data_IF_108886319004
#
_entry.id   IF_108886319004
#
_cell.length_a   1.000
_cell.length_b   1.000
_cell.length_c   1.000
_cell.angle_alpha   90.00
_cell.angle_beta   90.00
_cell.angle_gamma   90.00
#
_symmetry.space_group_name_H-M   'P 1'
#
loop_
_entity.id
_entity.type
_entity.pdbx_description
1 polymer ?
#
# COMPACT_ATOMS: atom_id res chain seq x y z
N UNK A 1 7.39 -28.74 10.72
CA UNK A 1 7.50 -27.33 10.30
C UNK A 1 8.42 -26.67 8.81
N UNK A 2 8.98 -27.87 8.47
CA UNK A 2 10.12 -27.63 6.98
C UNK A 2 8.86 -27.27 5.72
N UNK A 3 7.71 -27.54 5.83
CA UNK A 3 7.03 -27.29 4.86
C UNK A 3 6.51 -26.02 4.30
N UNK A 4 5.40 -25.14 5.78
CA UNK A 4 5.45 -23.86 5.72
C UNK A 4 6.40 -22.98 4.97
N UNK A 5 7.83 -23.21 5.37
CA UNK A 5 8.87 -22.57 4.99
C UNK A 5 9.37 -22.48 3.69
N UNK A 6 9.16 -24.05 2.85
CA UNK A 6 9.50 -23.74 1.48
C UNK A 6 8.24 -23.14 0.46
N UNK A 7 7.14 -23.55 1.51
CA UNK A 7 5.64 -22.51 0.51
C UNK A 7 5.73 -21.21 0.31
N UNK A 8 6.56 -20.52 1.52
CA UNK A 8 6.57 -19.22 1.89
C UNK A 8 7.84 -19.01 0.98
N UNK A 9 8.91 -19.56 0.38
CA UNK A 9 10.22 -19.22 -0.62
C UNK A 9 9.32 -19.40 -1.66
N UNK A 10 8.40 -20.65 -2.24
CA UNK A 10 7.77 -20.34 -3.21
C UNK A 10 6.84 -19.01 -3.64
N UNK A 11 6.22 -18.93 -2.58
CA UNK A 11 5.73 -17.31 -2.34
C UNK A 11 6.74 -16.56 -2.94
N UNK A 12 7.77 -15.68 -2.87
CA UNK A 12 8.95 -15.16 -2.88
C UNK A 12 8.98 -15.30 -3.94
N UNK A 13 9.78 -16.69 -4.28
CA UNK A 13 10.96 -16.82 -5.69
C UNK A 13 10.04 -16.15 -7.30
N UNK A 14 8.41 -16.76 -6.68
CA UNK A 14 7.30 -16.56 -8.35
C UNK A 14 6.33 -15.66 -8.23
N UNK A 15 6.19 -15.21 -6.78
CA UNK A 15 5.26 -13.74 -7.00
C UNK A 15 5.63 -12.83 -6.37
N UNK A 16 7.37 -12.56 -5.77
CA UNK A 16 7.70 -11.74 -5.24
C UNK A 16 7.26 -10.90 -3.59
N UNK A 17 6.40 -12.26 -3.37
CA UNK A 17 5.76 -11.54 -1.91
C UNK A 17 6.93 -12.06 -0.62
N UNK A 18 6.53 -10.53 0.21
CA UNK A 18 7.23 -10.23 1.18
C UNK A 18 6.56 -10.66 2.33
N UNK A 19 6.63 -11.90 2.98
CA UNK A 19 5.89 -12.60 4.36
C UNK A 19 5.78 -11.68 5.51
N UNK A 20 6.89 -10.67 5.87
CA UNK A 20 6.54 -9.58 7.06
C UNK A 20 5.46 -9.05 6.74
N UNK A 21 5.45 -8.48 5.34
CA UNK A 21 4.02 -7.89 4.51
C UNK A 21 3.06 -7.93 4.83
N UNK A 22 2.67 -9.86 4.42
CA UNK A 22 1.49 -10.54 4.03
C UNK A 22 1.03 -10.89 5.97
N UNK A 23 2.33 -11.47 6.39
CA UNK A 23 2.38 -11.80 7.70
C UNK A 23 1.94 -13.67 7.47
N UNK A 24 2.51 -14.00 8.41
CA UNK A 24 2.90 -15.48 8.21
C UNK A 24 1.17 -16.17 8.60
N UNK A 25 0.83 -15.68 9.56
CA UNK A 25 -0.68 -16.21 9.87
C UNK A 25 -1.95 -16.14 8.49
N UNK A 26 -1.90 -15.62 7.44
CA UNK A 26 -2.36 -15.49 6.58
C UNK A 26 -1.82 -16.40 5.62
N UNK A 27 -0.47 -16.94 5.56
CA UNK A 27 0.38 -17.69 4.35
C UNK A 27 -0.38 -19.25 4.87
N UNK A 28 0.16 -19.37 6.16
CA UNK A 28 -0.23 -20.81 6.97
C UNK A 28 -1.48 -21.15 7.02
N UNK A 29 -2.80 -20.08 7.44
CA UNK A 29 -4.25 -20.35 6.71
C UNK A 29 -4.73 -20.32 5.60
N UNK A 30 -4.01 -20.17 4.53
CA UNK A 30 -3.86 -20.51 3.24
C UNK A 30 -3.14 -21.93 2.79
N UNK A 31 -2.68 -22.01 3.39
CA UNK A 31 -1.72 -23.17 3.32
C UNK A 31 -2.81 -24.48 4.10
N UNK A 32 -3.54 -24.30 5.38
CA UNK A 32 -4.11 -25.10 5.57
C UNK A 32 -5.75 -25.32 5.17
N UNK A 33 -5.86 -24.24 4.49
CA UNK A 33 -6.99 -23.92 3.71
C UNK A 33 -7.01 -25.39 1.91
N UNK A 34 -5.73 -24.95 1.75
CA UNK A 34 -5.38 -26.23 0.86
C UNK A 34 -4.82 -27.21 0.42
N UNK A 35 -4.42 -27.62 1.86
CA UNK A 35 -4.08 -28.74 2.53
C UNK A 35 -5.85 -29.83 2.85
N UNK A 36 -6.17 -28.75 3.42
CA UNK A 36 -7.65 -29.19 3.62
C UNK A 36 -8.50 -29.81 2.31
N UNK A 37 -8.24 -28.45 1.63
CA UNK A 37 -9.22 -28.94 -0.01
C UNK A 37 -8.64 -30.01 -0.91
N UNK A 38 -7.36 -30.43 -0.90
CA UNK A 38 -6.31 -31.84 -1.02
C UNK A 38 -6.89 -33.22 -0.31
N UNK A 39 -7.22 -33.15 1.15
CA UNK A 39 -7.52 -33.93 1.84
C UNK A 39 -6.08 -34.19 2.48
N UNK A 40 -5.02 -33.55 2.13
CA UNK A 40 -3.52 -33.65 2.60
C UNK A 40 -3.17 -33.48 4.13
N UNK A 41 -2.67 -33.70 4.90
CA UNK A 41 -2.32 -33.83 6.46
C UNK A 41 -0.78 -33.17 6.55
N UNK A 42 0.49 -33.78 5.58
CA UNK A 42 1.33 -33.71 5.52
C UNK A 42 1.57 -32.25 4.71
N UNK A 43 2.32 -31.28 5.47
CA UNK A 43 2.93 -29.86 4.68
C UNK A 43 4.18 -30.59 3.48
N UNK A 44 4.81 -31.98 3.83
CA UNK A 44 5.92 -31.70 2.77
C UNK A 44 5.15 -32.14 1.54
N UNK A 45 3.96 -33.48 1.74
CA UNK A 45 3.07 -34.04 0.77
C UNK A 45 2.51 -32.34 -0.28
N UNK A 46 2.12 -31.57 0.42
CA UNK A 46 1.24 -30.58 -0.20
C UNK A 46 2.54 -29.82 -0.77
N UNK A 47 4.10 -29.56 -0.23
CA UNK A 47 4.93 -29.20 -1.15
C UNK A 47 5.61 -29.56 -1.97
N UNK A 48 5.34 -30.75 -2.47
CA UNK A 48 5.76 -31.54 -3.33
C UNK A 48 4.66 -31.92 -4.57
N UNK A 49 3.61 -31.83 -4.13
CA UNK A 49 2.39 -31.40 -5.24
C UNK A 49 2.54 -30.00 -5.38
N UNK A 50 2.51 -28.88 -4.81
CA UNK A 50 2.73 -27.44 -5.06
C UNK A 50 3.80 -27.18 -6.26
N UNK A 51 5.25 -27.87 -6.01
CA UNK A 51 6.15 -27.77 -6.55
C UNK A 51 5.91 -28.27 -8.43
N UNK A 52 5.03 -29.67 -8.47
CA UNK A 52 5.00 -29.80 -9.38
C UNK A 52 3.20 -29.23 -10.21
N UNK A 53 2.63 -28.82 -9.70
CA UNK A 53 1.09 -28.23 -9.65
C UNK A 53 1.34 -26.65 -9.77
N UNK A 54 1.48 -25.83 -11.33
CA UNK A 54 1.01 -24.70 -11.67
C UNK A 54 -0.58 -24.15 -11.36
N UNK A 55 -1.20 -25.17 -11.43
CA UNK A 55 -3.03 -24.93 -10.97
C UNK A 55 -3.04 -24.72 -9.59
N UNK A 56 -2.16 -25.76 -8.33
CA UNK A 56 -1.93 -25.40 -7.27
C UNK A 56 -1.71 -24.35 -6.82
N UNK A 57 -0.42 -23.82 -7.51
CA UNK A 57 0.08 -22.56 -6.83
C UNK A 57 -0.21 -21.90 -7.26
N UNK A 58 -1.19 -21.30 -8.32
CA UNK A 58 -2.26 -20.87 -8.73
C UNK A 58 -3.37 -20.72 -7.67
N UNK A 59 -3.84 -21.80 -7.02
CA UNK A 59 -4.85 -21.82 -5.97
C UNK A 59 -4.73 -21.41 -4.59
N UNK A 60 -3.30 -21.62 -4.16
CA UNK A 60 -2.64 -20.96 -3.35
C UNK A 60 -2.57 -19.44 -2.90
N UNK A 61 -1.83 -19.12 -4.42
CA UNK A 61 -2.04 -17.53 -4.52
C UNK A 61 -3.36 -16.76 -4.27
N UNK A 62 -4.49 -17.43 -4.65
CA UNK A 62 -5.94 -16.79 -4.72
C UNK A 62 -6.13 -16.84 -2.91
N UNK A 63 -5.52 -18.03 -2.25
CA UNK A 63 -6.30 -18.01 -0.85
C UNK A 63 -4.87 -16.81 -0.26
N UNK A 64 -3.83 -16.90 -0.44
CA UNK A 64 -3.00 -15.76 0.24
C UNK A 64 -2.99 -14.55 -0.08
N UNK A 65 -3.39 -13.73 -1.52
CA UNK A 65 -3.67 -12.70 -1.56
C UNK A 65 -5.29 -12.17 -1.69
N UNK A 66 -5.64 -11.21 -0.63
CA UNK A 66 -7.00 -10.93 -0.63
C UNK A 66 -6.88 -9.35 -1.06
N UNK A 67 -7.27 -9.13 -2.10
CA UNK A 67 -7.68 -7.92 -2.53
C UNK A 67 -8.90 -7.35 -1.72
N UNK A 68 -9.05 -6.37 -0.68
CA UNK A 68 -9.75 -5.45 -0.51
C UNK A 68 -9.74 -4.23 -1.73
N UNK A 69 -10.59 -4.05 -2.40
CA UNK A 69 -11.04 -2.21 -3.03
C UNK A 69 -12.28 -2.33 -2.93
N UNK A 70 -12.53 -1.55 -3.05
CA UNK A 70 -13.68 -0.25 -3.35
C UNK A 70 -13.80 0.74 -4.30
N UNK A 71 -14.99 1.04 -5.19
CA UNK A 71 -15.04 2.19 -5.81
C UNK A 71 -14.48 3.83 -4.97
N UNK A 72 -13.82 4.51 -6.02
CA UNK A 72 -12.99 5.76 -5.59
C UNK A 72 -12.28 5.48 -4.38
N UNK A 73 -11.67 4.80 -4.23
CA UNK A 73 -10.57 4.64 -3.31
C UNK A 73 -9.75 5.29 -3.20
N UNK A 74 -9.55 6.39 -2.01
CA UNK A 74 -8.99 7.86 -2.65
C UNK A 74 -9.38 8.53 -3.59
N UNK A 75 -10.12 9.61 -3.44
CA UNK A 75 -10.91 10.21 -4.12
C UNK A 75 -10.17 11.04 -5.00
N UNK A 76 -8.84 11.91 -4.50
CA UNK A 76 -8.03 12.78 -5.43
C UNK A 76 -7.22 12.19 -6.62
N UNK A 77 -6.91 11.03 -6.84
CA UNK A 77 -6.46 10.33 -7.86
C UNK A 77 -7.44 10.44 -9.01
N UNK A 78 -8.22 9.67 -8.37
CA UNK A 78 -9.43 9.78 -9.89
C UNK A 78 -10.29 11.27 -10.00
N UNK A 79 -10.29 12.61 -9.05
CA UNK A 79 -10.33 14.00 -9.11
C UNK A 79 -9.24 14.45 -10.29
N UNK A 80 -7.81 14.16 -10.25
CA UNK A 80 -6.78 14.63 -10.91
C UNK A 80 -6.82 14.14 -12.07
N UNK A 81 -7.66 12.52 -12.09
CA UNK A 81 -7.54 12.31 -13.50
C UNK A 81 -8.57 13.03 -14.46
N UNK A 82 -9.77 13.30 -14.01
CA UNK A 82 -10.77 13.71 -14.53
C UNK A 82 -9.88 15.42 -15.17
N UNK A 83 -8.86 16.17 -14.56
CA UNK A 83 -8.88 17.05 -14.67
C UNK A 83 -7.74 17.19 -15.71
N UNK A 84 -6.64 15.96 -15.80
CA UNK A 84 -5.90 15.70 -16.77
C UNK A 84 -6.60 15.68 -18.14
N UNK A 85 -7.54 14.50 -17.78
CA UNK A 85 -8.70 14.25 -19.00
C UNK A 85 -9.32 15.34 -19.66
N UNK A 86 -9.77 16.33 -19.37
CA UNK A 86 -9.78 17.26 -19.59
C UNK A 86 -9.65 18.51 -20.35
N UNK A 87 -8.12 18.60 -19.39
CA UNK A 87 -7.11 19.62 -19.77
C UNK A 87 -6.17 19.19 -21.14
N UNK A 88 -5.76 17.64 -20.99
CA UNK A 88 -4.87 17.37 -22.25
C UNK A 88 -5.99 16.64 -23.86
N UNK A 89 -7.07 15.59 -23.35
CA UNK A 89 -7.43 14.68 -23.82
C UNK A 89 -8.63 15.18 -24.76
N UNK A 90 -9.61 16.21 -23.86
CA UNK A 90 -10.87 16.73 -24.52
C UNK A 90 -11.06 18.24 -25.26
N UNK A 91 -10.00 18.55 -24.62
CA UNK A 91 -9.62 19.79 -25.55
C UNK A 91 -8.82 19.42 -27.23
N UNK A 92 -8.27 18.25 -27.55
CA UNK A 92 -7.94 17.86 -28.21
C UNK A 92 -8.16 16.48 -29.03
N UNK A 93 -9.24 17.28 -29.70
CA UNK A 93 -10.06 15.39 -30.25
C UNK A 93 -9.16 14.52 -31.36
N UNK A 94 -7.97 15.03 -31.81
CA UNK A 94 -6.99 14.78 -32.70
C UNK A 94 -5.78 13.91 -31.88
N UNK A 95 -5.96 13.78 -30.67
CA UNK A 95 -4.86 13.34 -29.59
C UNK A 95 -5.71 11.50 -30.19
N UNK A 96 -4.54 10.77 -29.97
CA UNK A 96 -4.85 9.25 -29.53
C UNK A 96 -5.88 9.03 -28.60
N UNK A 97 -6.60 8.27 -28.30
CA UNK A 97 -7.05 7.95 -27.67
C UNK A 97 -6.52 7.09 -26.29
N UNK A 98 -7.07 7.81 -25.15
CA UNK A 98 -6.23 7.80 -23.48
C UNK A 98 -5.98 6.21 -23.60
N UNK A 99 -4.88 5.96 -23.08
CA UNK A 99 -4.22 4.36 -22.76
C UNK A 99 -4.21 4.47 -21.36
N UNK A 100 -5.05 4.27 -20.50
CA UNK A 100 -4.98 3.85 -18.78
C UNK A 100 -4.76 2.38 -18.45
N UNK A 101 -3.44 2.20 -17.66
CA UNK A 101 -3.10 0.96 -17.12
C UNK A 101 -3.31 0.60 -15.88
N UNK A 102 -4.33 0.03 -15.11
CA UNK A 102 -4.76 -0.06 -13.72
C UNK A 102 -4.32 -2.02 -13.13
N UNK A 103 -3.26 -1.90 -12.18
CA UNK A 103 -2.74 -3.28 -11.51
C UNK A 103 -2.31 -3.35 -10.33
N UNK A 104 -2.56 -3.56 -9.26
CA UNK A 104 -3.41 -5.06 -9.85
C UNK A 104 -4.80 -4.42 -9.47
N UNK A 105 -5.92 -5.04 -10.34
CA UNK A 105 -7.28 -4.31 -10.86
C UNK A 105 -7.87 -4.77 -9.59
N UNK A 106 -7.95 -5.94 -8.59
CA UNK A 106 -8.38 -6.51 -7.80
C UNK A 106 -10.05 -6.75 -8.37
N UNK A 107 -11.75 -6.63 -7.38
CA UNK A 107 -12.43 -7.17 -8.22
C UNK A 107 -12.82 -6.11 -9.18
N UNK A 108 -12.23 -5.71 -9.77
CA UNK A 108 -12.24 -4.45 -11.03
C UNK A 108 -13.06 -2.97 -10.30
N UNK A 109 -12.77 -2.77 -8.97
CA UNK A 109 -13.14 -1.60 -8.70
C UNK A 109 -12.79 -0.47 -8.64
N UNK A 110 -11.38 -0.27 -9.16
CA UNK A 110 -10.05 0.73 -9.17
C UNK A 110 -10.48 0.86 -10.51
N UNK A 111 -10.03 -0.04 -12.21
CA UNK A 111 -10.43 0.39 -13.57
C UNK A 111 -11.99 0.63 -14.02
N UNK A 112 -12.69 0.15 -13.13
CA UNK A 112 -14.12 1.19 -13.45
C UNK A 112 -14.28 2.26 -12.86
N UNK A 113 -13.87 2.49 -11.43
CA UNK A 113 -13.65 4.18 -11.41
C UNK A 113 -13.15 4.76 -12.45
N UNK A 114 -11.79 3.93 -12.55
CA UNK A 114 -10.87 5.26 -13.42
C UNK A 114 -12.08 5.29 -14.99
N UNK A 115 -12.78 4.22 -15.36
CA UNK A 115 -13.53 4.06 -16.32
C UNK A 115 -14.67 5.37 -16.08
N UNK A 116 -15.25 5.17 -15.27
CA UNK A 116 -16.36 6.39 -14.47
C UNK A 116 -16.02 7.65 -14.86
N UNK A 117 -14.93 7.57 -14.03
CA UNK A 117 -14.48 9.10 -13.83
C UNK A 117 -13.92 9.72 -15.31
N UNK A 118 -12.98 9.20 -16.46
CA UNK A 118 -13.33 9.64 -17.49
C UNK A 118 -14.39 10.05 -18.43
N UNK A 119 -15.73 9.71 -18.18
CA UNK A 119 -16.83 9.53 -18.64
C UNK A 119 -16.96 10.90 -17.97
N UNK A 120 -17.16 10.51 -16.54
CA UNK A 120 -17.63 12.16 -15.74
C UNK A 120 -16.86 13.51 -16.37
N UNK A 121 -15.50 13.17 -16.29
CA UNK A 121 -14.48 14.28 -17.62
C UNK A 121 -15.73 14.79 -19.04
N UNK A 122 -16.39 14.08 -19.18
CA UNK A 122 -16.82 13.97 -20.46
C UNK A 122 -16.14 13.27 -21.62
N UNK A 123 -15.18 12.39 -21.52
CA UNK A 123 -14.17 11.48 -22.74
C UNK A 123 -15.47 10.34 -22.84
N UNK A 124 -15.97 10.85 -24.32
CA UNK A 124 -16.29 9.08 -24.71
C UNK A 124 -15.56 8.07 -24.69
N UNK A 125 -16.44 7.01 -24.66
CA UNK A 125 -16.13 5.33 -24.53
C UNK A 125 -15.00 5.18 -25.43
N UNK A 126 -15.07 5.82 -26.53
CA UNK A 126 -14.47 5.62 -27.99
C UNK A 126 -12.65 6.42 -27.86
N UNK A 127 -12.61 7.03 -27.04
CA UNK A 127 -11.75 8.27 -26.76
C UNK A 127 -10.82 7.88 -25.64
N UNK A 128 -11.06 6.35 -24.91
CA UNK A 128 -9.83 5.89 -24.08
C UNK A 128 -10.53 4.90 -24.02
N UNK A 129 -9.43 4.02 -23.37
CA UNK A 129 -9.18 2.26 -23.10
C UNK A 129 -8.81 2.54 -21.68
N UNK A 130 -9.40 1.45 -20.55
CA UNK A 130 -8.47 1.31 -19.49
C UNK A 130 -8.38 -0.38 -19.33
N UNK A 131 -6.86 -1.18 -19.29
CA UNK A 131 -6.42 -1.95 -19.73
C UNK A 131 -6.33 -2.62 -18.00
N UNK A 132 -6.82 -3.90 -17.47
CA UNK A 132 -6.70 -3.93 -16.09
C UNK A 132 -6.04 -5.29 -15.94
N UNK A 133 -5.06 -5.47 -15.00
CA UNK A 133 -4.19 -6.65 -14.67
C UNK A 133 -4.44 -6.67 -13.30
N UNK A 134 -4.29 -8.69 -13.23
CA UNK A 134 -4.67 -9.07 -11.77
C UNK A 134 -3.84 -10.52 -11.74
N UNK A 135 -3.48 -10.70 -10.59
CA UNK A 135 -2.45 -12.20 -10.66
C UNK A 135 -3.96 -13.30 -10.33
N UNK A 136 -4.93 -12.75 -9.45
CA UNK A 136 -5.94 -13.62 -9.11
C UNK A 136 -7.07 -13.41 -10.23
N UNK A 137 -6.98 -14.85 -11.01
CA UNK A 137 -8.11 -15.28 -11.69
C UNK A 137 -9.54 -15.13 -11.23
N UNK A 138 -9.70 -15.42 -10.04
CA UNK A 138 -11.17 -15.23 -9.09
C UNK A 138 -11.29 -13.73 -8.73
N UNK A 139 -10.50 -12.64 -9.02
CA UNK A 139 -10.78 -11.13 -9.02
C UNK A 139 -10.98 -10.73 -10.02
N UNK A 140 -10.25 -11.47 -11.00
CA UNK A 140 -10.70 -10.99 -12.30
C UNK A 140 -11.88 -11.76 -13.07
N UNK A 141 -12.43 -13.03 -12.42
CA UNK A 141 -13.71 -13.34 -12.93
C UNK A 141 -15.12 -12.62 -11.96
N UNK A 142 -14.82 -12.27 -10.71
CA UNK A 142 -15.66 -10.99 -10.21
C UNK A 142 -15.76 -9.76 -10.94
N UNK A 143 -14.59 -9.35 -11.62
CA UNK A 143 -14.33 -8.13 -12.52
C UNK A 143 -15.42 -8.62 -13.69
N UNK A 144 -15.07 -9.65 -14.30
CA UNK A 144 -16.04 -9.79 -15.32
C UNK A 144 -17.68 -9.86 -15.05
N UNK A 145 -18.06 -10.46 -14.31
CA UNK A 145 -19.35 -10.15 -13.95
C UNK A 145 -19.51 -8.53 -13.52
N UNK A 146 -19.10 -8.02 -12.80
CA UNK A 146 -19.20 -6.44 -12.59
C UNK A 146 -20.47 -6.85 -11.61
N UNK A 147 -20.72 -7.28 -10.91
CA UNK A 147 -21.83 -7.57 -9.85
C UNK A 147 -21.42 -6.68 -8.38
N UNK A 148 -21.64 -6.19 -7.82
CA UNK A 148 -20.91 -5.80 -6.66
C UNK A 148 -21.95 -5.80 -4.80
N UNK A 149 -21.63 -6.00 -4.19
CA UNK A 149 -22.16 -6.05 -2.94
C UNK A 149 -22.04 -4.47 -1.95
N UNK A 150 -22.78 -4.36 -1.08
CA UNK A 150 -22.89 -2.96 -0.41
C UNK A 150 -21.19 -2.50 0.41
N UNK A 151 -20.34 -3.54 0.05
CA UNK A 151 -18.76 -3.33 0.75
C UNK A 151 -18.02 -2.59 -0.18
N UNK A 152 -18.49 -2.69 -1.42
CA UNK A 152 -17.60 -2.26 -2.78
C UNK A 152 -17.57 -0.75 -2.11
N UNK A 153 -18.76 -0.12 -2.05
CA UNK A 153 -19.22 1.81 -1.93
C UNK A 153 -19.10 1.48 -0.89
N UNK A 154 -17.82 2.54 -0.46
CA UNK A 154 -17.26 2.95 1.30
C UNK A 154 -17.08 4.75 0.98
N UNK A 155 -17.38 5.57 1.43
CA UNK A 155 -17.92 7.27 1.59
C UNK A 155 -18.56 7.81 1.64
N UNK A 156 -19.06 8.57 1.61
CA UNK A 156 -19.89 9.72 1.45
C UNK A 156 -20.93 10.36 -0.24
N UNK A 157 -19.94 10.03 -0.63
CA UNK A 157 -20.35 10.65 -2.41
C UNK A 157 -20.56 9.17 -3.05
N UNK A 158 -22.14 9.12 -3.44
CA UNK A 158 -21.87 7.70 -4.06
C UNK A 158 -22.95 8.21 -5.11
N UNK A 159 -22.96 9.30 -5.94
CA UNK A 159 -23.85 10.08 -6.94
C UNK A 159 -23.31 9.07 -7.77
N UNK A 160 -22.07 8.66 -8.28
CA UNK A 160 -21.87 7.57 -9.10
C UNK A 160 -22.97 6.28 -9.25
N UNK A 161 -22.88 5.51 -7.95
CA UNK A 161 -23.75 4.51 -7.71
C UNK A 161 -25.00 4.64 -8.68
N UNK A 162 -25.69 6.05 -8.39
CA UNK A 162 -26.96 5.98 -9.11
C UNK A 162 -26.91 6.20 -10.61
N UNK A 163 -25.45 6.84 -11.42
CA UNK A 163 -25.64 7.05 -12.52
C UNK A 163 -24.97 5.60 -13.15
N UNK A 164 -24.20 4.69 -12.68
CA UNK A 164 -23.85 3.81 -13.36
C UNK A 164 -23.61 2.02 -12.49
N UNK A 165 -25.20 2.13 -12.09
CA UNK A 165 -25.57 1.26 -11.07
C UNK A 165 -26.86 0.55 -11.58
N UNK A 166 -27.31 -0.33 -11.57
CA UNK A 166 -28.49 -0.97 -11.55
C UNK A 166 -28.65 -1.89 -10.06
N UNK A 167 -29.59 -1.50 -8.93
CA UNK A 167 -29.77 -2.35 -7.61
C UNK A 167 -30.83 -3.37 -8.49
N UNK A 168 -30.25 -4.58 -7.96
CA UNK A 168 -31.00 -6.00 -8.07
C UNK A 168 -30.86 -7.14 -7.30
N UNK A 169 -31.83 -7.50 -6.35
CA UNK A 169 -31.87 -7.63 -4.91
C UNK A 169 -30.42 -8.00 -4.09
N UNK A 170 -30.63 -6.72 -3.83
CA UNK A 170 -29.33 -5.98 -2.77
C UNK A 170 -28.02 -5.81 -3.61
N UNK A 171 -28.22 -6.30 -4.80
CA UNK A 171 -26.46 -6.13 -5.33
C UNK A 171 -26.24 -5.03 -6.50
N UNK A 172 -25.03 -4.31 -6.64
CA UNK A 172 -25.31 -3.56 -7.54
C UNK A 172 -24.55 -4.03 -9.08
N UNK A 173 -24.90 -3.75 -10.22
CA UNK A 173 -25.03 -4.44 -11.23
C UNK A 173 -23.87 -2.91 -12.16
N UNK A 174 -23.02 -3.05 -12.63
CA UNK A 174 -22.62 -1.99 -13.06
C UNK A 174 -22.96 -2.11 -14.98
N UNK A 175 -23.19 -0.93 -15.12
CA UNK A 175 -23.56 -0.36 -16.55
C UNK A 175 -22.55 -1.02 -17.70
N UNK A 176 -23.32 -1.70 -18.84
CA UNK A 176 -22.11 -2.26 -19.62
C UNK A 176 -21.43 -1.62 -20.43
N UNK A 177 -22.06 -0.49 -20.96
CA UNK A 177 -21.07 0.58 -21.37
C UNK A 177 -19.69 0.81 -20.37
N UNK A 178 -19.88 1.42 -19.41
CA UNK A 178 -18.79 1.24 -18.48
C UNK A 178 -17.78 0.03 -18.78
N UNK A 179 -18.62 -1.08 -18.06
CA UNK A 179 -17.86 -2.85 -18.35
C UNK A 179 -17.12 -2.73 -19.47
N UNK A 180 -17.48 -2.30 -20.62
CA UNK A 180 -17.19 -3.09 -22.05
C UNK A 180 -15.97 -2.00 -22.50
N UNK A 181 -15.61 -1.21 -21.36
CA UNK A 181 -14.73 -0.06 -21.33
C UNK A 181 -13.35 -0.36 -20.70
N UNK A 182 -13.24 -1.77 -20.43
CA UNK A 182 -12.21 -2.20 -19.32
C UNK A 182 -12.03 -3.60 -20.56
N UNK A 183 -10.60 -3.72 -20.94
CA UNK A 183 -10.15 -5.20 -20.97
C UNK A 183 -9.27 -5.53 -19.47
N UNK A 184 -10.14 -6.98 -19.40
CA UNK A 184 -9.09 -7.50 -18.07
C UNK A 184 -8.23 -8.32 -18.52
N UNK A 185 -7.53 -8.75 -17.86
CA UNK A 185 -6.16 -8.93 -18.10
C UNK A 185 -5.80 -9.82 -17.06
N UNK A 186 -4.70 -11.61 -17.07
CA UNK A 186 -4.02 -11.80 -15.93
C UNK A 186 -2.96 -12.02 -16.25
N UNK A 187 -1.49 -11.79 -14.83
CA UNK A 187 -0.17 -11.64 -15.48
C UNK A 187 0.03 -10.94 -13.38
N UNK A 188 1.55 -11.50 -14.01
CA UNK A 188 2.22 -11.42 -12.99
C UNK A 188 2.87 -9.60 -13.48
N UNK A 189 2.86 -8.94 -12.70
CA UNK A 189 3.87 -7.22 -12.76
C UNK A 189 5.41 -7.59 -12.54
N UNK A 190 5.73 -8.88 -12.39
CA UNK A 190 7.02 -9.10 -12.10
C UNK A 190 7.85 -9.75 -13.32
N UNK A 191 6.87 -10.67 -14.40
CA UNK A 191 6.77 -10.99 -15.88
C UNK A 191 7.21 -9.47 -16.43
N UNK A 192 8.54 -10.00 -16.89
CA UNK A 192 9.23 -8.71 -17.70
C UNK A 192 8.47 -8.51 -19.18
N UNK A 193 7.70 -9.96 -19.43
CA UNK A 193 7.05 -9.94 -20.80
C UNK A 193 5.80 -9.71 -20.25
N UNK A 194 5.31 -9.14 -19.81
CA UNK A 194 3.66 -8.62 -18.95
C UNK A 194 3.49 -7.33 -19.91
N UNK A 195 2.56 -7.80 -21.26
CA UNK A 195 2.17 -6.62 -21.89
C UNK A 195 3.35 -6.26 -23.01
N UNK A 196 4.38 -6.65 -23.11
CA UNK A 196 5.21 -6.61 -24.01
C UNK A 196 5.21 -6.40 -25.58
N UNK A 197 3.69 -6.56 -25.76
CA UNK A 197 3.27 -6.75 -27.13
C UNK A 197 2.19 -5.29 -27.69
N UNK A 198 2.30 -4.78 -26.24
CA UNK A 198 0.97 -3.19 -26.13
C UNK A 198 1.77 -2.16 -25.96
N UNK A 199 1.24 -0.88 -27.03
CA UNK A 199 2.46 0.35 -26.37
C UNK A 199 1.85 0.74 -25.30
N UNK A 200 2.73 1.43 -24.87
CA UNK A 200 3.16 1.59 -23.49
C UNK A 200 1.47 3.08 -23.04
N UNK A 201 1.41 3.06 -21.98
CA UNK A 201 0.17 3.61 -21.34
C UNK A 201 0.40 5.32 -20.96
N UNK A 202 -0.28 5.87 -21.26
CA UNK A 202 -0.36 7.41 -20.66
C UNK A 202 -0.58 7.78 -19.37
N UNK A 203 -1.32 6.62 -18.51
CA UNK A 203 -1.42 7.11 -17.52
C UNK A 203 -1.62 5.43 -16.47
N UNK A 204 -0.62 5.14 -15.90
CA UNK A 204 -0.77 3.54 -15.13
C UNK A 204 -1.21 3.92 -13.77
N UNK A 205 -1.96 3.19 -13.00
CA UNK A 205 -2.44 3.16 -11.46
C UNK A 205 -1.66 1.68 -11.18
N UNK A 206 -0.64 1.96 -9.83
CA UNK A 206 -0.13 1.30 -9.56
C UNK A 206 -0.09 1.12 -7.81
N UNK A 207 -1.17 0.75 -7.61
CA UNK A 207 -1.76 0.65 -6.14
C UNK A 207 -2.15 0.32 -5.17
N UNK A 208 -1.54 0.39 -3.68
CA UNK A 208 -1.34 -0.85 -2.95
C UNK A 208 -0.88 -2.03 -3.13
N UNK A 209 0.30 -2.01 -3.69
CA UNK A 209 0.67 -3.46 -4.54
C UNK A 209 2.48 -4.01 -4.44
N UNK A 210 3.07 -2.72 -4.01
CA UNK A 210 4.64 -2.02 -3.75
C UNK A 210 4.72 -2.97 -2.58
N UNK A 211 3.65 -2.44 -1.72
CA UNK A 211 3.69 -2.65 0.05
C UNK A 211 3.56 -3.93 0.30
N UNK A 212 3.66 -5.23 -0.36
CA UNK A 212 3.85 -6.51 -0.47
C UNK A 212 4.86 -7.02 -0.69
N UNK A 213 5.76 -6.66 -1.50
CA UNK A 213 6.75 -7.07 -2.32
C UNK A 213 7.97 -6.76 -1.36
N UNK A 214 9.00 -8.00 -1.63
CA UNK A 214 10.80 -7.95 -1.23
C UNK A 214 11.04 -6.82 -1.96
N UNK A 215 12.53 -6.00 -1.67
CA UNK A 215 13.36 -5.10 -1.98
C UNK A 215 13.49 -5.61 -3.55
N UNK A 216 13.79 -6.90 -3.98
CA UNK A 216 14.31 -7.27 -5.47
C UNK A 216 12.85 -7.57 -6.33
N UNK A 217 12.07 -7.98 -5.53
CA UNK A 217 10.44 -8.01 -6.32
C UNK A 217 10.08 -6.41 -6.67
N UNK A 218 10.25 -5.92 -5.81
CA UNK A 218 9.89 -4.64 -5.87
C UNK A 218 11.07 -3.93 -6.82
N UNK A 219 11.81 -3.56 -7.26
CA UNK A 219 12.94 -3.52 -8.03
C UNK A 219 12.41 -3.99 -9.64
N UNK A 220 12.29 -5.37 -9.49
CA UNK A 220 11.82 -5.56 -10.91
C UNK A 220 10.64 -5.01 -11.37
N UNK A 221 9.48 -5.08 -10.41
CA UNK A 221 8.04 -4.75 -10.57
C UNK A 221 7.98 -3.01 -11.11
N UNK A 222 8.94 -1.97 -10.57
CA UNK A 222 9.63 -0.86 -11.13
C UNK A 222 10.09 -0.79 -12.17
N UNK A 223 10.48 -1.85 -13.12
CA UNK A 223 11.69 -1.74 -13.94
C UNK A 223 10.59 -1.93 -15.10
N UNK A 224 9.08 -2.89 -15.31
CA UNK A 224 8.53 -3.28 -15.85
C UNK A 224 7.26 -2.05 -15.76
N UNK A 225 6.85 -1.63 -14.84
CA UNK A 225 6.30 -0.05 -14.66
C UNK A 225 6.72 0.85 -15.05
N UNK A 226 8.22 1.00 -14.92
CA UNK A 226 8.36 2.24 -15.76
C UNK A 226 8.52 1.73 -17.25
N UNK A 227 8.51 0.90 -17.61
CA UNK A 227 8.46 0.16 -19.39
C UNK A 227 7.31 0.20 -19.70
N UNK A 228 6.13 -0.07 -18.96
CA UNK A 228 5.12 0.15 -19.40
C UNK A 228 4.54 1.54 -19.48
N UNK A 229 4.68 2.78 -18.93
CA UNK A 229 4.94 4.10 -18.95
C UNK A 229 5.33 4.56 -19.87
N UNK A 230 4.46 5.44 -20.82
CA UNK A 230 4.69 6.21 -21.86
C UNK A 230 5.89 7.36 -21.24
N UNK A 231 6.39 7.78 -21.64
CA UNK A 231 7.67 9.09 -21.56
C UNK A 231 7.36 10.27 -21.08
N UNK A 232 5.77 10.91 -21.20
CA UNK A 232 5.49 12.03 -20.70
C UNK A 232 3.98 11.56 -20.02
N UNK A 233 4.06 10.30 -19.59
CA UNK A 233 2.91 9.36 -18.79
C UNK A 233 3.02 10.04 -17.36
N UNK A 234 1.50 9.54 -16.61
CA UNK A 234 1.56 9.49 -14.99
C UNK A 234 1.74 8.08 -14.41
N UNK A 235 2.18 8.20 -13.37
CA UNK A 235 2.18 6.96 -12.57
C UNK A 235 1.49 7.18 -11.81
N UNK A 236 0.31 6.91 -11.10
CA UNK A 236 -0.30 6.97 -9.64
C UNK A 236 -0.13 5.65 -8.73
N UNK A 237 0.46 6.12 -7.55
CA UNK A 237 0.69 5.07 -6.31
C UNK A 237 -0.64 5.26 -4.85
N UNK A 238 -0.30 4.07 -4.10
CA UNK A 238 -1.08 4.07 -3.42
C UNK A 238 0.06 4.80 -2.03
N UNK A 239 -0.87 5.49 -0.79
CA UNK A 239 -0.35 6.46 -0.09
C UNK A 239 0.77 5.56 0.84
N UNK A 240 0.90 4.35 0.64
CA UNK A 240 2.13 3.80 1.15
C UNK A 240 3.25 2.99 0.52
N UNK A 241 2.65 3.19 -1.15
CA UNK A 241 3.92 2.11 -2.00
C UNK A 241 5.12 3.43 -1.74
N UNK A 242 5.92 2.59 -1.62
CA UNK A 242 7.40 3.82 -1.79
C UNK A 242 8.03 3.96 -2.86
N UNK A 243 8.35 5.42 -3.25
CA UNK A 243 9.02 5.66 -4.23
C UNK A 243 10.58 5.55 -4.17
N UNK A 244 10.95 4.40 -3.32
CA UNK A 244 12.76 4.82 -3.83
C UNK A 244 13.31 3.35 -4.95
N UNK A 245 13.70 3.67 -5.75
CA UNK A 245 14.87 2.85 -6.33
C UNK A 245 15.73 3.69 -7.15
N UNK A 246 16.98 3.62 -7.10
CA UNK A 246 18.33 4.58 -8.06
C UNK A 246 17.65 4.15 -9.16
N UNK A 247 18.04 5.60 -9.64
CA UNK A 247 18.39 5.30 -11.63
C UNK A 247 17.35 6.28 -12.35
N UNK A 248 16.14 6.57 -11.60
CA UNK A 248 14.73 6.93 -12.41
C UNK A 248 14.37 8.41 -11.23
N UNK A 249 14.53 10.03 -11.62
CA UNK A 249 13.98 10.56 -10.85
C UNK A 249 12.18 10.88 -11.32
N UNK A 250 10.94 10.54 -10.46
CA UNK A 250 10.04 10.80 -10.75
C UNK A 250 9.45 12.40 -9.91
N UNK A 251 8.59 13.41 -10.84
CA UNK A 251 8.44 14.52 -9.81
C UNK A 251 7.43 14.21 -9.50
N UNK A 252 6.58 14.42 -8.50
CA UNK A 252 5.09 14.39 -8.02
C UNK A 252 4.49 15.67 -8.84
N UNK A 253 3.39 15.50 -8.98
CA UNK A 253 2.17 16.22 -10.13
C UNK A 253 1.23 16.40 -9.49
N UNK A 254 0.34 17.33 -9.43
CA UNK A 254 -1.14 17.82 -9.20
C UNK A 254 -0.80 18.20 -7.30
N UNK A 255 -2.11 18.09 -6.72
CA UNK A 255 -2.26 18.65 -5.27
C UNK A 255 -1.71 17.29 -4.48
N UNK A 256 -1.61 17.40 -3.37
CA UNK A 256 -1.49 16.94 -1.95
C UNK A 256 -2.05 15.81 -1.92
N UNK A 257 -1.60 14.38 -2.33
CA UNK A 257 -2.86 13.43 -2.01
C UNK A 257 -3.06 12.48 -3.09
N UNK A 258 -3.23 13.04 -4.23
CA UNK A 258 -3.61 12.55 -5.54
C UNK A 258 -2.24 11.29 -5.70
N UNK A 259 -0.86 11.39 -5.36
CA UNK A 259 -0.37 10.46 -5.40
C UNK A 259 0.32 10.46 -6.76
N UNK A 260 0.27 11.15 -7.58
CA UNK A 260 0.11 11.07 -8.93
C UNK A 260 1.70 11.84 -9.13
N UNK A 261 2.72 11.13 -10.12
CA UNK A 261 4.08 11.53 -10.84
C UNK A 261 3.86 11.07 -12.11
N UNK A 262 5.31 11.94 -12.23
CA UNK A 262 5.50 11.80 -13.80
C UNK A 262 7.15 11.79 -13.47
N UNK A 263 7.65 11.35 -15.20
CA UNK A 263 9.44 10.97 -15.17
C UNK A 263 9.88 12.74 -15.40
N UNK A 264 10.85 12.91 -14.15
CA UNK A 264 11.39 14.29 -14.28
C UNK A 264 12.00 14.48 -16.20
N UNK A 265 11.57 15.85 -16.20
CA UNK A 265 12.43 16.11 -17.78
C UNK A 265 13.78 15.92 -17.32
N UNK A 266 14.36 14.93 -18.56
CA UNK A 266 15.64 14.90 -18.48
C UNK A 266 16.73 16.27 -18.93
N UNK A 267 17.37 16.37 -17.94
CA UNK A 267 18.39 17.07 -17.76
C UNK A 267 18.80 17.97 -18.76
N UNK A 268 18.51 18.69 -19.81
CA UNK A 268 19.37 19.07 -21.31
C UNK A 268 21.23 18.67 -20.58
N UNK A 269 21.22 18.45 -21.90
CA UNK A 269 22.91 17.82 -21.61
C UNK A 269 23.66 19.20 -21.17
N UNK A 270 24.36 19.10 -20.24
CA UNK A 270 24.65 20.73 -19.69
C UNK A 270 25.87 20.72 -20.48
N UNK A 271 25.69 21.21 -21.68
CA UNK A 271 26.55 22.25 -22.71
C UNK A 271 28.08 22.47 -21.43
N UNK A 272 29.32 21.58 -22.22
CA UNK A 272 30.42 21.66 -21.08
C UNK A 272 30.49 23.10 -20.42
N UNK A 273 30.31 23.77 -19.50
CA UNK A 273 30.49 24.74 -19.17
C UNK A 273 31.91 25.36 -19.35
N UNK A 274 32.42 26.27 -20.30
CA UNK A 274 33.59 26.67 -20.91
C UNK A 274 34.18 27.62 -19.26
N UNK A 275 35.25 26.63 -19.24
CA UNK A 275 35.91 27.15 -17.68
C UNK A 275 36.01 28.60 -17.99
N UNK A 276 35.63 29.29 -17.14
CA UNK A 276 36.11 31.18 -16.69
C UNK A 276 37.70 30.90 -16.85
N UNK A 277 38.29 31.84 -17.86
CA UNK A 277 39.60 31.95 -18.08
C UNK A 277 40.57 32.22 -16.90
N UNK A 278 41.54 31.47 -16.59
CA UNK A 278 41.69 32.06 -14.99
C UNK A 278 42.47 33.44 -14.50
N UNK A 279 41.42 33.83 -13.75
CA UNK A 279 41.69 35.18 -12.83
C UNK A 279 43.22 35.38 -13.02
N UNK A 280 43.89 36.36 -13.57
CA UNK A 280 45.10 36.47 -12.64
C UNK A 280 44.74 37.29 -11.79
N UNK A 281 44.80 36.71 -10.39
CA UNK A 281 44.99 37.30 -8.62
C UNK A 281 46.31 38.51 -9.16
N UNK A 282 46.44 39.03 -8.51
CA UNK A 282 47.33 40.13 -7.85
C UNK A 282 48.28 39.32 -7.00
N UNK A 283 49.08 39.68 -6.88
CA UNK A 283 50.06 38.95 -5.31
C UNK A 283 49.20 39.79 -4.11
N UNK A 284 49.13 38.88 -3.27
CA UNK A 284 49.01 40.15 -2.10
C UNK A 284 49.53 40.06 -0.98
N UNK A 285 50.17 40.86 -0.49
CA UNK A 285 51.49 40.52 0.55
C UNK A 285 51.08 39.84 1.60
N UNK A 286 51.61 38.92 2.74
CA UNK A 286 51.37 38.27 3.81
C UNK A 286 51.25 39.64 5.16
N UNK A 287 50.32 39.60 5.65
CA UNK A 287 50.56 39.87 6.62
C UNK A 287 50.80 38.96 8.17
N UNK A 288 51.59 39.54 9.53
CA UNK A 288 52.59 39.05 10.06
C UNK A 288 52.01 37.59 11.31
N UNK A 289 52.73 36.80 11.71
CA UNK A 289 52.58 35.79 12.39
C UNK A 289 52.06 35.68 13.70
N UNK A 290 50.76 35.26 14.36
CA UNK A 290 50.33 35.33 15.80
C UNK A 290 50.48 33.51 15.81
N UNK A 291 51.07 33.11 17.38
CA UNK A 291 51.05 32.05 17.71
C UNK A 291 50.01 31.28 18.77
N UNK A 292 48.79 30.77 18.52
CA UNK A 292 48.06 30.04 19.61
C UNK A 292 47.66 28.79 19.48
N UNK A 293 47.58 28.11 20.89
CA UNK A 293 47.76 26.46 20.78
C UNK A 293 46.79 25.61 21.04
N UNK A 294 46.97 23.99 20.59
CA UNK A 294 45.67 23.35 20.98
C UNK A 294 46.01 22.78 22.58
N UNK A 295 44.59 22.73 23.27
CA UNK A 295 44.44 21.14 23.87
C UNK A 295 44.09 20.10 23.59
N UNK A 296 44.01 18.90 24.35
CA UNK A 296 44.48 17.76 23.29
C UNK A 296 42.82 16.72 24.01
N UNK A 297 43.03 15.95 22.83
CA UNK A 297 42.77 13.99 23.02
C UNK A 297 41.04 13.92 24.05
N UNK A 298 40.64 12.77 23.31
CA UNK A 298 39.99 11.76 23.60
C UNK A 298 38.77 11.41 23.33
N UNK A 299 37.83 10.26 23.08
CA UNK A 299 38.43 9.05 23.04
C UNK A 299 37.53 8.18 22.02
N UNK A 300 38.15 6.82 21.98
CA UNK A 300 37.59 5.67 21.25
C UNK A 300 36.30 5.39 21.40
N UNK A 301 35.48 4.45 20.49
CA UNK A 301 35.67 3.83 18.75
C UNK A 301 34.24 3.31 18.55
N UNK A 302 34.06 2.15 18.37
CA UNK A 302 33.28 1.61 16.84
C UNK A 302 31.65 1.27 16.92
N UNK A 303 30.57 1.36 16.21
CA UNK A 303 29.79 0.77 15.53
C UNK A 303 29.18 -0.83 15.76
N UNK A 304 28.17 -0.83 15.92
CA UNK A 304 27.41 -1.51 15.71
C UNK A 304 25.85 -0.92 15.05
N UNK A 305 25.04 -1.10 14.57
CA UNK A 305 24.19 -2.06 13.22
C UNK A 305 22.63 -3.04 13.48
N UNK A 306 22.14 -3.05 12.55
CA UNK A 306 20.85 -3.33 12.39
C UNK A 306 19.38 -2.56 13.49
N UNK A 307 18.51 -2.59 12.98
CA UNK A 307 16.86 -2.35 13.26
C UNK A 307 16.57 -3.77 12.46
N UNK A 308 14.86 -3.77 12.65
CA UNK A 308 14.01 -3.67 13.44
C UNK A 308 13.34 -4.66 13.71
N UNK A 309 11.84 -5.14 14.23
CA UNK A 309 10.88 -5.32 13.02
C UNK A 309 9.59 -4.97 14.56
N UNK A 310 8.38 -4.28 13.23
CA UNK A 310 6.74 -4.06 13.12
C UNK A 310 5.62 -5.13 13.88
N UNK A 311 4.27 -4.59 14.18
CA UNK A 311 3.07 -5.31 13.79
C UNK A 311 2.63 -6.41 14.32
N UNK A 312 1.32 -6.99 14.20
CA UNK A 312 0.27 -6.76 13.11
C UNK A 312 -1.26 -7.40 13.68
N UNK A 313 -2.47 -5.85 13.96
CA UNK A 313 -3.67 -5.96 13.65
C UNK A 313 -4.87 -7.09 13.93
N UNK A 314 -6.20 -6.05 14.01
CA UNK A 314 -7.69 -6.81 14.96
C UNK A 314 -8.60 -7.99 14.04
N UNK A 315 -9.07 -8.50 14.84
CA UNK A 315 -10.55 -9.14 14.50
C UNK A 315 -11.08 -9.12 15.68
N UNK A 316 -12.86 -8.97 15.69
CA UNK A 316 -13.65 -8.45 16.86
C UNK A 316 -14.12 -9.90 17.35
N UNK A 317 -14.40 -10.35 18.69
CA UNK A 317 -15.48 -11.44 19.02
C UNK A 317 -16.37 -10.73 19.64
N UNK A 318 -17.61 -11.62 19.39
CA UNK A 318 -18.65 -11.63 19.98
C UNK A 318 -18.65 -12.88 20.70
N UNK A 319 -18.47 -13.20 21.95
CA UNK A 319 -18.71 -14.16 22.80
C UNK A 319 -17.39 -14.10 23.79
N UNK A 320 -16.43 -13.60 23.78
CA UNK A 320 -15.21 -13.90 24.28
C UNK A 320 -15.04 -12.82 25.65
N UNK A 321 -16.15 -12.62 25.75
CA UNK A 321 -15.73 -11.26 26.86
C UNK A 321 -14.92 -11.12 28.23
N UNK A 322 -14.92 -12.75 28.78
CA UNK A 322 -14.68 -12.98 29.91
C UNK A 322 -13.22 -13.29 29.83
N UNK A 323 -12.62 -13.76 29.19
CA UNK A 323 -11.08 -14.78 28.72
C UNK A 323 -10.57 -13.22 28.10
N UNK A 324 -10.70 -12.38 27.05
CA UNK A 324 -10.25 -11.85 26.41
C UNK A 324 -9.84 -10.77 27.38
N UNK A 325 -10.73 -9.83 28.30
CA UNK A 325 -10.53 -9.29 28.87
C UNK A 325 -9.59 -9.59 29.97
N UNK A 326 -9.56 -10.57 30.83
CA UNK A 326 -8.56 -11.47 31.60
C UNK A 326 -7.53 -10.89 31.02
N UNK A 327 -6.84 -11.61 29.69
CA UNK A 327 -5.54 -11.32 29.21
C UNK A 327 -5.18 -9.88 29.23
N UNK A 328 -6.17 -9.00 28.36
CA UNK A 328 -5.60 -7.67 28.18
C UNK A 328 -5.73 -6.76 29.40
N UNK A 329 -6.07 -7.33 30.34
CA UNK A 329 -6.26 -6.43 32.06
C UNK A 329 -4.59 -6.88 32.54
N UNK A 330 -4.57 -8.51 32.68
CA UNK A 330 -3.00 -8.89 33.02
C UNK A 330 -1.74 -8.12 32.14
N UNK A 331 -2.04 -8.12 30.85
CA UNK A 331 -1.07 -7.46 30.33
C UNK A 331 -1.25 -5.90 30.69
N UNK A 332 -2.11 -4.81 30.94
CA UNK A 332 -2.09 -3.59 31.61
C UNK A 332 -1.57 -3.87 32.92
N UNK A 333 -1.15 -4.58 33.57
CA UNK A 333 -0.68 -4.80 35.22
C UNK A 333 0.89 -5.29 34.71
N UNK A 334 1.23 -5.45 34.19
CA UNK A 334 1.80 -6.02 33.35
C UNK A 334 3.43 -4.98 32.81
N UNK A 335 2.57 -3.85 31.99
CA UNK A 335 2.62 -2.49 31.80
C UNK A 335 3.33 -1.74 32.66
N UNK A 336 2.34 -2.02 33.53
CA UNK A 336 2.28 -0.88 34.80
C UNK A 336 3.44 -1.36 35.61
N UNK A 337 3.79 -1.84 35.85
CA UNK A 337 4.89 -3.09 36.27
C UNK A 337 5.94 -2.95 35.88
N UNK A 338 6.08 -2.44 34.62
CA UNK A 338 7.05 -2.19 33.59
C UNK A 338 7.83 -3.16 33.06
N UNK A 339 6.87 -4.53 33.24
CA UNK A 339 7.42 -5.67 32.32
C UNK A 339 6.60 -5.82 31.04
N UNK A 340 7.36 -5.05 30.00
CA UNK A 340 6.98 -4.63 29.01
C UNK A 340 6.98 -5.69 27.66
N UNK A 341 7.59 -6.77 27.95
CA UNK A 341 7.93 -7.87 27.02
C UNK A 341 6.81 -9.08 27.54
N UNK A 342 6.23 -8.98 29.25
CA UNK A 342 5.03 -10.11 29.23
C UNK A 342 3.73 -9.37 28.89
N UNK A 343 3.91 -8.08 28.87
CA UNK A 343 2.69 -7.33 28.20
C UNK A 343 2.72 -7.38 26.92
N UNK A 344 3.65 -7.11 26.14
CA UNK A 344 3.48 -7.94 24.81
C UNK A 344 2.81 -9.04 24.91
N UNK A 345 3.23 -10.16 25.36
CA UNK A 345 3.15 -11.54 25.33
C UNK A 345 2.04 -11.73 25.19
N UNK A 346 1.34 -11.37 26.31
CA UNK A 346 -0.47 -11.42 26.96
C UNK A 346 -1.34 -10.59 25.94
N UNK A 347 -0.72 -9.54 25.42
CA UNK A 347 -1.50 -8.90 24.22
C UNK A 347 -1.99 -9.68 23.18
N UNK A 348 -0.72 -10.62 22.30
CA UNK A 348 -0.58 -10.80 21.31
C UNK A 348 -1.13 -12.24 21.47
N UNK A 349 -0.79 -13.18 22.93
CA UNK A 349 -1.72 -13.63 23.11
C UNK A 349 -3.48 -13.66 23.31
N UNK A 350 -3.84 -12.71 23.72
CA UNK A 350 -5.59 -12.12 23.56
C UNK A 350 -6.39 -12.16 22.27
N UNK A 351 -5.04 -12.02 21.39
CA UNK A 351 -4.63 -11.74 20.03
C UNK A 351 -5.29 -13.17 19.29
N UNK A 352 -3.93 -14.09 19.37
CA UNK A 352 -4.38 -15.39 19.02
C UNK A 352 -5.51 -15.95 19.74
N UNK A 353 -5.61 -15.81 20.95
CA UNK A 353 -7.22 -17.17 21.32
C UNK A 353 -8.45 -16.54 20.94
N UNK A 354 -8.38 -14.89 21.28
CA UNK A 354 -9.99 -14.30 21.42
C UNK A 354 -10.37 -13.48 19.83
N UNK A 355 -9.54 -13.44 18.57
CA UNK A 355 -9.81 -13.00 17.75
C UNK A 355 -8.89 -11.42 17.90
N UNK A 356 -8.02 -10.86 17.11
CA UNK A 356 -7.30 -9.37 17.31
C UNK A 356 -8.67 -8.37 18.09
N UNK A 357 -8.98 -8.33 19.01
CA UNK A 357 -10.23 -7.07 19.21
C UNK A 357 -9.41 -5.55 19.47
N UNK A 358 -10.24 -4.86 18.54
CA UNK A 358 -9.42 -3.10 18.58
C UNK A 358 -9.07 -2.24 19.80
N UNK A 359 -9.29 -2.86 20.98
CA UNK A 359 -8.62 -2.82 22.55
C UNK A 359 -6.97 -3.11 22.34
N UNK A 360 -7.24 -4.34 21.98
CA UNK A 360 -5.45 -5.27 22.14
C UNK A 360 -4.87 -4.29 21.44
N UNK A 361 -4.84 -4.02 20.27
CA UNK A 361 -3.70 -3.19 19.61
C UNK A 361 -3.85 -1.66 19.94
N UNK A 362 -4.40 -1.32 20.28
CA UNK A 362 -4.31 0.03 20.70
C UNK A 362 -3.44 -0.34 22.70
N UNK A 363 -3.72 -1.72 22.98
CA UNK A 363 -3.03 -1.67 24.46
C UNK A 363 -1.64 -1.94 23.74
N UNK A 364 -1.37 -2.85 22.83
CA UNK A 364 -0.18 -3.68 22.14
C UNK A 364 0.85 -2.24 21.81
N UNK A 365 0.19 -0.99 21.25
CA UNK A 365 0.97 0.05 20.88
C UNK A 365 1.35 0.82 21.79
N UNK A 366 0.13 0.69 23.41
CA UNK A 366 0.96 1.82 24.57
C UNK A 366 1.92 1.12 25.05
N UNK A 367 1.87 -0.76 25.24
CA UNK A 367 2.99 -1.15 25.57
C UNK A 367 4.03 -0.96 25.01
N UNK A 368 4.30 -1.20 23.51
CA UNK A 368 5.36 -0.98 22.23
C UNK A 368 5.80 0.38 22.80
N UNK A 369 4.94 1.37 22.77
CA UNK A 369 5.88 3.08 23.15
C UNK A 369 6.32 3.21 24.66
N UNK A 370 5.76 2.48 25.63
CA UNK A 370 6.39 2.98 26.74
C UNK A 370 7.72 1.91 26.63
N UNK A 371 7.75 0.76 26.19
CA UNK A 371 9.08 0.37 25.64
C UNK A 371 9.95 0.74 24.86
N UNK A 372 9.72 2.05 24.30
CA UNK A 372 10.13 2.61 23.03
C UNK A 372 10.48 2.31 21.64
N UNK A 373 9.89 1.28 21.33
CA UNK A 373 9.92 1.23 19.80
C UNK A 373 8.50 1.15 19.34
N UNK A 374 9.09 3.09 18.97
CA UNK A 374 7.95 3.81 18.56
C UNK A 374 7.30 3.24 17.10
N UNK A 375 7.97 2.25 16.22
CA UNK A 375 8.04 1.65 14.68
C UNK A 375 6.41 0.74 15.08
N UNK A 376 6.94 -0.01 16.07
CA UNK A 376 5.75 -1.16 16.08
C UNK A 376 5.10 -0.38 16.80
N UNK A 377 4.95 0.13 17.49
CA UNK A 377 3.77 0.78 18.40
C UNK A 377 2.70 2.20 17.26
N UNK A 378 3.44 2.53 16.21
CA UNK A 378 2.37 3.32 15.44
C UNK A 378 2.15 2.68 14.62
N UNK A 379 2.40 1.09 14.00
CA UNK A 379 1.66 -0.24 13.19
C UNK A 379 0.82 -0.49 14.42
N UNK A 380 0.95 -0.48 15.68
CA UNK A 380 -0.25 -1.39 16.55
C UNK A 380 -1.21 -0.21 16.21
N UNK A 381 -1.08 1.20 16.47
CA UNK A 381 -2.22 2.16 16.59
C UNK A 381 -2.93 2.35 15.24
N UNK A 382 -2.20 2.20 14.30
CA UNK A 382 -2.73 1.68 12.74
C UNK A 382 -3.96 1.11 12.74
N UNK A 383 -3.61 -0.07 13.65
CA UNK A 383 -3.72 -1.59 13.83
C UNK A 383 -5.52 -1.37 14.36
N UNK A 384 -5.23 -0.73 15.73
CA UNK A 384 -6.52 -0.12 16.54
C UNK A 384 -7.70 0.39 15.13
N UNK A 385 -6.83 1.56 14.50
CA UNK A 385 -7.59 2.31 13.62
C UNK A 385 -8.31 2.12 12.27
N UNK A 386 -7.61 0.46 11.56
CA UNK A 386 -8.39 -0.61 10.72
C UNK A 386 -9.58 -0.60 11.53
N UNK A 387 -10.17 -1.39 12.24
CA UNK A 387 -10.95 -2.08 13.20
C UNK A 387 -11.88 -1.16 13.80
N UNK A 388 -11.29 -0.71 14.54
CA UNK A 388 -12.22 0.69 14.54
C UNK A 388 -11.89 1.83 14.22
N UNK A 389 -12.75 2.15 12.78
CA UNK A 389 -12.22 3.53 12.69
C UNK A 389 -12.43 4.95 13.30
N UNK A 390 -13.03 4.47 14.43
CA UNK A 390 -13.45 6.10 15.56
C UNK A 390 -13.08 5.36 16.60
N UNK A 391 -11.83 4.54 16.56
CA UNK A 391 -10.81 4.88 17.86
C UNK A 391 -10.15 5.96 18.22
N UNK A 392 -10.71 6.82 18.83
CA UNK A 392 -10.36 8.23 19.17
C UNK A 392 -9.06 8.44 19.65
N UNK A 393 -8.80 7.20 21.10
CA UNK A 393 -7.69 7.23 21.29
C UNK A 393 -6.58 7.00 20.95
N UNK A 394 -6.10 6.04 19.47
CA UNK A 394 -5.10 5.35 18.26
C UNK A 394 -5.04 6.73 17.53
N UNK A 395 -5.95 7.06 16.97
CA UNK A 395 -6.01 8.49 16.33
C UNK A 395 -5.22 9.88 17.27
N UNK A 396 -5.20 9.76 18.25
CA UNK A 396 -4.46 10.77 19.04
C UNK A 396 -3.26 10.59 19.28
N UNK A 397 -2.86 8.64 19.46
CA UNK A 397 -1.89 8.30 19.53
C UNK A 397 -0.35 8.52 18.36
N UNK A 398 -1.52 8.07 17.24
CA UNK A 398 -0.89 8.75 16.00
C UNK A 398 -0.81 10.25 15.34
N UNK A 399 -1.55 11.04 16.14
CA UNK A 399 -1.17 12.23 16.27
C UNK A 399 0.09 12.74 16.69
N UNK A 400 0.13 12.11 18.14
CA UNK A 400 1.31 12.57 18.68
C UNK A 400 2.76 11.87 17.95
N UNK A 401 2.76 10.52 17.45
CA UNK A 401 3.88 10.11 16.57
C UNK A 401 4.42 10.94 15.58
N UNK A 402 3.08 11.06 15.32
CA UNK A 402 3.42 12.39 13.75
C UNK A 402 4.07 13.48 13.99
N UNK A 403 3.33 14.16 14.82
CA UNK A 403 4.08 15.52 15.39
C UNK A 403 5.66 15.36 15.99
N UNK A 404 5.81 13.89 16.58
CA UNK A 404 7.22 13.95 17.16
C UNK A 404 8.38 13.92 15.95
N UNK A 405 7.86 13.51 14.67
CA UNK A 405 8.57 12.60 13.35
C UNK A 405 8.50 14.12 12.91
N UNK A 406 7.63 15.58 13.32
CA UNK A 406 7.57 16.86 12.10
C UNK A 406 6.53 16.47 10.86
N UNK A 407 5.94 15.58 10.94
CA UNK A 407 4.59 15.59 10.01
C UNK A 407 3.35 16.43 10.59
N UNK A 408 3.44 17.72 11.02
CA UNK A 408 1.99 18.12 11.72
C UNK A 408 1.28 18.27 10.50
N UNK A 409 1.38 17.84 8.84
CA UNK A 409 -0.05 17.22 8.17
C UNK A 409 -0.71 16.22 8.49
N UNK A 410 0.03 15.14 9.03
CA UNK A 410 -0.36 13.44 9.42
C UNK A 410 -1.07 14.00 10.76
N UNK A 411 -0.61 14.49 11.66
CA UNK A 411 -0.73 15.31 12.79
C UNK A 411 -1.99 15.49 13.22
N UNK A 412 -2.70 16.63 12.22
CA UNK A 412 -3.90 17.40 11.92
C UNK A 412 -4.76 16.89 11.78
N UNK A 413 -4.41 15.87 10.37
CA UNK A 413 -5.75 15.00 9.89
C UNK A 413 -5.78 14.00 10.98
N UNK A 414 -5.28 13.50 11.91
CA UNK A 414 -5.29 12.52 12.98
C UNK A 414 -6.14 12.96 13.97
N UNK A 415 -5.88 14.36 14.17
CA UNK A 415 -6.35 15.06 15.56
C UNK A 415 -8.07 15.07 14.97
N UNK A 416 -8.52 16.04 13.85
CA UNK A 416 -9.39 15.91 12.87
C UNK A 416 -10.51 14.59 13.06
N UNK A 417 -9.88 13.94 12.90
CA UNK A 417 -10.67 12.72 12.87
C UNK A 417 -10.92 12.08 14.49
N UNK A 418 -9.85 12.03 15.11
CA UNK A 418 -10.28 11.99 16.76
C UNK A 418 -11.38 12.83 17.33
N UNK A 419 -11.66 13.98 16.94
CA UNK A 419 -12.31 14.96 17.50
C UNK A 419 -13.98 14.56 16.75
N UNK A 420 -14.05 14.25 15.72
CA UNK A 420 -15.14 13.38 15.17
C UNK A 420 -15.37 12.09 15.69
N UNK A 421 -15.00 11.56 16.04
CA UNK A 421 -15.24 10.42 16.81
C UNK A 421 -16.02 10.89 18.38
N UNK A 422 -15.10 11.31 18.70
CA UNK A 422 -15.58 11.45 20.10
C UNK A 422 -17.18 12.60 19.86
N UNK A 423 -17.20 13.56 18.97
CA UNK A 423 -18.30 14.36 18.98
C UNK A 423 -19.39 13.35 18.59
N UNK A 424 -19.28 12.17 17.69
CA UNK A 424 -20.13 10.70 17.74
C UNK A 424 -20.47 10.03 18.99
N UNK A 425 -19.11 9.92 19.59
CA UNK A 425 -19.71 9.36 21.27
C UNK A 425 -20.48 9.95 21.99
N UNK A 426 -19.98 11.53 21.89
CA UNK A 426 -21.23 12.22 22.86
C UNK A 426 -22.67 12.73 22.15
N UNK A 427 -23.31 12.14 21.62
CA UNK A 427 -24.78 12.09 20.90
C UNK A 427 -24.98 10.48 20.80
N UNK A 428 -24.86 9.73 21.79
CA UNK A 428 -25.59 8.43 22.06
C UNK A 428 -26.52 8.88 23.80
#
# INVERSE_FOLDING_TARGET
MSGSRRVVELLTERIGLDPGSVGSSLVDRGLEARMSALGLSDPQDYERYLSGSGAEFQALIEEVVVPESWFFRDDRPFTFLQDQARAKWLIDPGRPPLRVLSLPCAGGEEPYSIAIALRDAGLPSSRFRVDAVDLSARSLARARQAIYGRNAFRGSDLAFRARYFQERNGRYELDASVRNSVRLIQGNILNPALLANDPAYDIVFCRNLLIYFTEEARTQAWANLLRLLADSGMLFLGHADRLDLAGVRLTATGDKGSFAYQRAPAKPPQAAASLPPPVRLKAIEPPARAKLALPPIGVNRPVADRSPPQAVENRPALDNGSATSTLLNQAAERADQGRYDEAVGLCEQAIRESGPSARAYFLLGIVRQAAGDRSAAETSFQKAVYLDTQHDEALLALALLAQRRGDDASALGYRRRAERARARKGVG
#
